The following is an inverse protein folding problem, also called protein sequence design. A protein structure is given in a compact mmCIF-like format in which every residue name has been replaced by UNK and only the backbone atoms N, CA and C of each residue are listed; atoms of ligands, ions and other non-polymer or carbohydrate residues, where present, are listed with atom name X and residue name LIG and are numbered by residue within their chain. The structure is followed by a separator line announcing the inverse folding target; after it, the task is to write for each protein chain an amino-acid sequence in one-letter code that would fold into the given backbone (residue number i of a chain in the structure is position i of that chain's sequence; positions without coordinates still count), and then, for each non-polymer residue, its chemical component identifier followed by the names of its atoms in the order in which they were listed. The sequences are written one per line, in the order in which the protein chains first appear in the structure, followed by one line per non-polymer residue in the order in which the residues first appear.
data_IF_444980963809
#
_entry.id   IF_444980963809
#
_cell.length_a   1.000
_cell.length_b   1.000
_cell.length_c   1.000
_cell.angle_alpha   90.00
_cell.angle_beta   90.00
_cell.angle_gamma   90.00
#
_symmetry.space_group_name_H-M   'P 1'
#
loop_
_entity.id
_entity.type
_entity.pdbx_description
1 polymer ?
#
# COMPACT_ATOMS: atom_id res chain seq x y z
N UNK A 1 0.19 -26.22 -1.03
CA UNK A 1 1.62 -26.93 -1.31
C UNK A 1 2.00 -25.36 -0.46
N UNK A 2 2.82 -25.40 0.77
CA UNK A 2 3.16 -23.93 1.04
C UNK A 2 4.92 -23.23 0.60
N UNK A 3 5.20 -22.21 0.02
CA UNK A 3 6.21 -22.07 -0.18
C UNK A 3 6.57 -21.11 0.81
N UNK A 4 8.24 -21.90 0.62
CA UNK A 4 9.09 -20.68 2.26
C UNK A 4 10.49 -20.14 1.20
N UNK A 5 10.67 -19.19 2.07
CA UNK A 5 11.76 -18.66 1.06
C UNK A 5 12.87 -18.70 1.95
N UNK A 6 14.69 -18.64 2.23
CA UNK A 6 15.42 -18.04 2.96
C UNK A 6 15.39 -16.84 3.20
N UNK A 7 15.79 -16.52 4.36
CA UNK A 7 15.89 -15.74 4.65
C UNK A 7 16.53 -14.31 4.39
N UNK A 8 17.79 -14.76 3.44
CA UNK A 8 18.40 -13.92 2.52
C UNK A 8 17.50 -13.70 1.65
N UNK A 9 16.47 -14.32 0.56
CA UNK A 9 16.42 -14.47 -0.68
C UNK A 9 14.70 -13.69 -0.18
N UNK A 10 14.20 -14.45 1.22
CA UNK A 10 13.25 -12.78 1.74
C UNK A 10 13.63 -11.39 1.82
N UNK A 11 14.82 -11.32 2.71
CA UNK A 11 15.21 -9.89 2.78
C UNK A 11 15.67 -8.89 1.02
N UNK A 12 16.38 -10.18 0.24
CA UNK A 12 16.38 -9.52 -1.28
C UNK A 12 15.55 -8.87 -1.90
N UNK A 13 13.73 -9.65 -1.51
CA UNK A 13 13.13 -9.86 -1.83
C UNK A 13 12.02 -8.25 -1.74
N UNK A 14 12.41 -8.07 -0.34
CA UNK A 14 11.78 -6.61 0.59
C UNK A 14 12.30 -5.53 0.11
N UNK A 15 13.99 -5.99 -0.37
CA UNK A 15 14.77 -4.32 -0.60
C UNK A 15 14.19 -4.22 -2.52
N UNK A 16 14.35 -5.02 -3.02
CA UNK A 16 13.54 -5.54 -4.41
C UNK A 16 12.26 -4.28 -4.82
N UNK A 17 11.55 -5.21 -4.09
CA UNK A 17 10.12 -4.56 -3.84
C UNK A 17 10.20 -3.02 -3.55
N UNK A 18 10.85 -2.50 -2.44
CA UNK A 18 10.90 -1.34 -1.87
C UNK A 18 11.50 -0.56 -2.74
N UNK A 19 12.18 -0.56 -3.58
CA UNK A 19 13.00 0.42 -4.67
C UNK A 19 12.33 0.18 -5.98
N UNK A 20 11.20 -0.98 -6.22
CA UNK A 20 10.43 -0.93 -7.25
C UNK A 20 9.17 0.10 -6.97
N UNK A 21 9.10 0.12 -5.84
CA UNK A 21 7.71 0.87 -5.32
C UNK A 21 8.08 2.71 -5.32
N UNK A 22 9.59 2.71 -4.79
CA UNK A 22 10.26 3.96 -5.08
C UNK A 22 9.39 4.72 -3.26
N UNK A 23 9.90 6.41 -3.74
CA UNK A 23 9.94 7.32 -2.82
C UNK A 23 8.70 7.90 -2.66
N UNK A 24 7.65 8.24 -4.59
CA UNK A 24 7.06 8.75 -4.67
C UNK A 24 5.71 8.30 -5.21
N UNK A 25 5.79 6.78 -4.82
CA UNK A 25 4.85 6.14 -4.76
C UNK A 25 3.20 6.79 -4.69
N UNK A 26 2.10 5.91 -5.09
CA UNK A 26 0.66 6.25 -4.67
C UNK A 26 -0.08 5.05 -4.62
N UNK A 27 -0.87 5.14 -3.49
CA UNK A 27 -1.47 4.75 -2.72
C UNK A 27 -3.32 4.61 -3.40
N UNK A 28 -3.55 4.07 -4.21
CA UNK A 28 -5.22 4.07 -5.38
C UNK A 28 -5.92 3.62 -4.07
N UNK A 29 -7.34 3.97 -4.18
CA UNK A 29 -8.54 3.20 -4.20
C UNK A 29 -9.37 2.82 -4.93
N UNK A 30 -9.35 1.57 -5.54
CA UNK A 30 -10.63 1.40 -6.47
C UNK A 30 -11.57 0.58 -6.16
N UNK A 31 -12.87 0.93 -7.16
CA UNK A 31 -14.08 0.40 -6.98
C UNK A 31 -13.85 -0.97 -7.35
N UNK A 32 -15.08 -2.12 -7.49
CA UNK A 32 -15.19 -3.27 -8.13
C UNK A 32 -15.13 -3.36 -9.79
N UNK A 33 -15.15 -1.81 -10.39
CA UNK A 33 -14.82 -2.22 -11.58
C UNK A 33 -13.69 -1.71 -11.90
N UNK A 34 -12.66 -1.24 -11.29
CA UNK A 34 -11.26 -1.47 -11.42
C UNK A 34 -11.49 0.54 -11.34
N UNK A 35 -12.31 1.11 -11.02
CA UNK A 35 -11.94 2.92 -11.31
C UNK A 35 -10.98 3.35 -10.07
N UNK A 36 -10.29 3.96 -10.26
CA UNK A 36 -9.48 4.81 -9.12
C UNK A 36 -10.79 5.89 -8.95
N UNK A 37 -10.70 5.57 -7.59
CA UNK A 37 -11.80 6.70 -6.56
C UNK A 37 -11.12 7.54 -6.29
N UNK A 38 -10.18 7.47 -5.34
CA UNK A 38 -9.15 8.28 -4.55
C UNK A 38 -7.35 7.59 -4.73
N UNK A 39 -6.84 8.91 -4.17
CA UNK A 39 -5.49 8.44 -4.42
C UNK A 39 -4.71 9.79 -3.42
N UNK A 40 -3.88 9.00 -2.74
CA UNK A 40 -3.04 9.27 -1.48
C UNK A 40 -1.26 8.70 -2.08
N UNK A 41 -0.44 10.51 -2.29
CA UNK A 41 0.64 10.26 -2.81
C UNK A 41 1.71 10.14 -1.60
N UNK A 42 2.97 9.21 -1.68
CA UNK A 42 3.57 9.17 -0.06
C UNK A 42 4.61 10.52 -0.85
N UNK A 43 5.26 10.46 -0.01
CA UNK A 43 6.47 11.86 -0.21
C UNK A 43 7.04 11.47 1.21
N UNK A 44 7.91 10.78 1.37
CA UNK A 44 9.29 10.29 2.34
C UNK A 44 10.31 9.69 1.25
N UNK A 45 11.15 9.53 2.10
CA UNK A 45 12.44 8.44 1.96
C UNK A 45 11.55 7.34 1.80
N UNK A 46 12.27 5.95 1.27
CA UNK A 46 12.17 4.78 1.42
C UNK A 46 10.97 4.04 2.31
N UNK A 47 10.57 2.84 1.98
CA UNK A 47 9.99 2.24 3.70
C UNK A 47 10.66 1.69 4.30
N UNK A 48 10.57 1.03 5.25
CA UNK A 48 11.31 0.53 6.55
C UNK A 48 11.15 -0.99 6.22
N UNK A 49 12.38 -1.52 6.18
CA UNK A 49 12.46 -2.70 5.34
C UNK A 49 12.68 -3.83 7.19
N UNK A 50 11.96 -4.54 7.65
CA UNK A 50 12.16 -5.75 8.69
C UNK A 50 12.70 -6.51 8.26
N UNK A 51 14.23 -7.30 8.88
CA UNK A 51 14.72 -8.45 8.18
C UNK A 51 14.22 -9.34 9.55
N UNK A 52 13.32 -9.40 10.39
CA UNK A 52 12.96 -10.74 11.12
C UNK A 52 12.46 -11.70 10.42
N UNK A 53 13.07 -12.96 10.85
CA UNK A 53 12.69 -13.97 10.43
C UNK A 53 11.22 -14.50 10.50
N UNK A 54 10.53 -14.83 9.61
CA UNK A 54 9.61 -15.08 9.66
C UNK A 54 8.57 -13.99 9.37
N UNK A 55 8.86 -12.52 9.34
CA UNK A 55 8.10 -11.40 9.39
C UNK A 55 8.72 -10.40 8.69
N UNK A 56 9.42 -10.77 7.86
CA UNK A 56 10.11 -9.77 6.76
C UNK A 56 8.69 -8.63 5.76
N UNK A 57 9.13 -7.73 6.34
CA UNK A 57 7.56 -6.56 5.48
C UNK A 57 8.57 -5.51 5.20
N UNK A 58 7.90 -4.64 4.30
CA UNK A 58 8.36 -2.98 4.38
C UNK A 58 7.32 -1.89 5.04
N UNK A 59 7.87 -1.35 5.66
CA UNK A 59 6.74 -0.76 6.37
C UNK A 59 6.65 0.79 5.86
N UNK A 60 5.62 1.21 5.59
CA UNK A 60 5.58 3.12 5.35
C UNK A 60 4.86 3.77 6.09
N UNK A 61 4.88 4.31 6.91
CA UNK A 61 4.87 5.38 7.64
C UNK A 61 3.10 6.53 7.35
N UNK A 62 2.28 6.18 7.73
CA UNK A 62 0.77 7.20 7.64
C UNK A 62 1.20 8.48 7.38
N UNK A 63 1.85 9.17 8.00
CA UNK A 63 2.14 10.40 8.37
C UNK A 63 3.15 10.76 6.96
N UNK A 64 3.35 9.97 5.46
CA UNK A 64 4.20 10.33 4.80
C UNK A 64 3.15 10.25 3.85
N UNK A 65 1.99 9.62 4.08
CA UNK A 65 0.64 9.81 2.87
C UNK A 65 -0.07 11.45 3.05
N UNK A 66 -0.15 11.67 2.10
CA UNK A 66 -1.05 13.10 1.66
C UNK A 66 -1.99 12.54 1.19
N UNK A 67 -2.86 12.95 2.20
CA UNK A 67 -4.42 13.01 2.47
C UNK A 67 -5.17 13.30 0.41
N UNK A 68 -5.93 12.59 0.67
CA UNK A 68 -6.52 13.36 -1.34
C UNK A 68 -7.77 13.51 -0.13
N UNK A 69 -8.23 15.07 -0.58
CA UNK A 69 -8.89 16.30 -0.60
C UNK A 69 -9.93 16.43 -1.37
N UNK A 70 -10.13 16.11 -2.13
CA UNK A 70 -11.05 16.15 -3.33
C UNK A 70 -10.76 14.61 -4.25
N UNK A 71 -11.53 13.24 -3.96
CA UNK A 71 -11.11 12.30 -4.23
C UNK A 71 -12.09 12.45 -5.59
N UNK A 72 -11.72 11.90 -6.68
CA UNK A 72 -12.25 12.14 -8.02
C UNK A 72 -13.47 11.49 -8.61
N UNK A 73 -13.74 10.30 -7.84
CA UNK A 73 -14.86 10.09 -8.01
C UNK A 73 -15.31 9.38 -6.84
N UNK A 74 -16.59 9.67 -6.75
CA UNK A 74 -16.92 8.93 -5.55
C UNK A 74 -17.78 7.16 -5.89
N UNK A 75 -17.64 6.52 -4.54
CA UNK A 75 -18.20 4.91 -4.91
C UNK A 75 -17.82 4.59 -4.15
N UNK A 76 -17.86 3.10 -3.84
CA UNK A 76 -17.61 2.47 -2.38
C UNK A 76 -16.20 1.93 -3.02
N UNK A 77 -14.99 1.55 -2.39
CA UNK A 77 -13.86 1.33 -2.03
C UNK A 77 -14.14 -0.53 -1.90
N UNK A 78 -13.25 -1.38 -3.26
CA UNK A 78 -13.47 -2.78 -3.34
C UNK A 78 -12.13 -3.44 -2.90
N UNK A 79 -10.75 -2.77 -3.22
CA UNK A 79 -9.72 -3.14 -2.83
C UNK A 79 -8.64 -1.71 -2.93
N UNK A 80 -7.50 -2.09 -2.42
CA UNK A 80 -6.46 -1.01 -2.93
C UNK A 80 -4.93 -1.18 -3.74
N UNK A 81 -4.60 -0.78 -4.13
CA UNK A 81 -3.09 -0.68 -4.55
C UNK A 81 -1.76 0.29 -4.76
N UNK A 82 -0.92 -0.25 -4.07
CA UNK A 82 0.70 0.82 -4.30
C UNK A 82 1.15 0.98 -6.18
N UNK A 83 0.87 1.80 -6.17
CA UNK A 83 1.78 1.76 -7.45
C UNK A 83 2.63 3.16 -7.93
N UNK A 84 3.52 2.63 -8.78
CA UNK A 84 4.91 3.36 -9.00
C UNK A 84 4.63 4.74 -9.28
N UNK A 85 5.18 6.06 -9.12
CA UNK A 85 5.02 7.44 -9.98
C UNK A 85 4.31 7.27 -11.01
N UNK A 86 4.64 6.47 -12.02
CA UNK A 86 3.82 5.92 -13.29
C UNK A 86 2.88 5.02 -13.32
N UNK A 87 2.35 4.95 -12.30
CA UNK A 87 1.20 3.89 -12.35
C UNK A 87 1.05 2.28 -12.56
N UNK A 88 2.50 2.05 -12.14
CA UNK A 88 2.57 0.47 -12.32
C UNK A 88 2.38 0.07 -10.94
N UNK A 89 0.98 -0.82 -10.79
CA UNK A 89 0.65 -1.43 -9.99
C UNK A 89 1.61 -2.58 -9.24
N UNK A 90 2.23 -2.87 -7.80
CA UNK A 90 3.40 -3.69 -7.70
C UNK A 90 2.55 -4.35 -6.01
N UNK A 91 1.98 -3.92 -5.56
CA UNK A 91 1.13 -4.40 -4.30
C UNK A 91 -0.30 -3.97 -4.37
N UNK A 92 -0.96 -5.29 -4.18
CA UNK A 92 -2.44 -4.95 -4.08
C UNK A 92 -3.28 -5.41 -2.64
N UNK A 93 -3.75 -4.09 -2.47
CA UNK A 93 -4.67 -4.97 -0.46
C UNK A 93 -6.10 -5.21 -0.82
N UNK A 94 -6.36 -6.89 -0.78
CA UNK A 94 -8.13 -6.81 -0.89
C UNK A 94 -9.08 -6.46 0.70
N UNK A 95 -8.19 -6.07 1.84
CA UNK A 95 -9.40 -5.43 3.14
C UNK A 95 -8.65 -3.97 3.22
N UNK A 96 -8.74 -2.99 2.15
CA UNK A 96 -8.75 -1.83 2.77
C UNK A 96 -9.15 -1.66 4.13
N UNK A 97 -9.57 -1.51 4.58
CA UNK A 97 -10.71 -1.38 5.82
C UNK A 97 -9.59 -1.61 6.96
N UNK A 98 -9.24 -2.51 6.85
CA UNK A 98 -8.37 -2.50 8.29
C UNK A 98 -6.72 -2.84 8.09
N UNK A 99 -6.28 -3.32 6.68
CA UNK A 99 -5.00 -3.51 6.16
C UNK A 99 -4.43 -1.62 5.96
N UNK A 100 -5.68 -0.92 5.62
CA UNK A 100 -5.21 1.17 5.81
C UNK A 100 -5.89 1.68 6.87
N UNK A 101 -6.74 0.83 7.13
CA UNK A 101 -7.55 1.83 8.81
C UNK A 101 -8.25 2.80 8.12
N UNK A 102 -9.03 2.40 7.20
CA UNK A 102 -10.03 3.24 6.64
C UNK A 102 -11.12 3.34 7.53
N UNK A 103 -11.91 4.58 7.49
CA UNK A 103 -12.51 4.71 8.33
C UNK A 103 -14.06 4.14 7.64
N UNK A 104 -13.97 4.55 6.51
CA UNK A 104 -15.40 4.28 5.64
C UNK A 104 -14.74 3.98 4.04
N UNK A 105 -15.59 2.46 3.81
CA UNK A 105 -15.26 2.13 2.50
C UNK A 105 -16.22 3.00 1.50
N UNK A 106 -16.91 4.35 1.71
CA UNK A 106 -17.53 4.93 0.73
C UNK A 106 -16.76 6.27 0.68
N UNK A 107 -16.67 6.46 -0.45
CA UNK A 107 -15.60 7.95 -0.99
C UNK A 107 -17.01 9.22 -1.50
N UNK A 108 -16.77 10.14 -1.10
CA UNK A 108 -17.29 11.36 -1.37
C UNK A 108 -16.44 12.48 -2.40
N UNK A 109 -16.63 12.88 -2.64
CA UNK A 109 -15.84 13.63 -3.70
C UNK A 109 -15.54 14.96 -2.74
N UNK A 110 -16.08 15.30 -2.06
CA UNK A 110 -16.08 16.66 -0.98
C UNK A 110 -15.56 16.19 0.21
N UNK A 111 -15.16 14.90 0.61
CA UNK A 111 -14.26 14.21 1.77
C UNK A 111 -13.23 14.33 1.53
N UNK A 112 -12.27 14.86 2.49
CA UNK A 112 -11.14 14.18 2.44
C UNK A 112 -10.75 12.68 2.88
N UNK A 113 -9.91 11.80 2.01
CA UNK A 113 -9.66 10.13 2.36
C UNK A 113 -8.05 10.28 2.46
N UNK A 114 -7.98 9.67 3.93
CA UNK A 114 -6.86 9.68 4.98
C UNK A 114 -6.44 8.30 5.27
N UNK A 115 -4.52 7.53 5.30
CA UNK A 115 -4.89 6.27 5.86
C UNK A 115 -4.83 6.56 7.00
N UNK A 116 -4.96 6.02 8.42
CA UNK A 116 -4.68 6.22 9.96
C UNK A 116 -3.76 5.13 10.50
N UNK A 117 -3.77 4.29 9.70
CA UNK A 117 -2.23 3.30 10.00
C UNK A 117 -1.76 3.21 9.15
N UNK A 118 -0.09 2.94 9.87
CA UNK A 118 0.91 2.86 8.65
C UNK A 118 0.81 1.79 7.52
N UNK A 119 1.32 1.88 6.11
CA UNK A 119 1.18 0.62 5.54
C UNK A 119 2.26 -0.70 5.61
N UNK A 120 1.65 -1.70 5.53
CA UNK A 120 3.03 -2.74 5.62
C UNK A 120 2.26 -3.56 4.45
N UNK A 121 3.55 -3.88 3.51
CA UNK A 121 3.88 -5.14 2.85
C UNK A 121 4.41 -6.58 3.66
N UNK A 122 3.27 -6.97 3.13
CA UNK A 122 4.04 -8.55 4.40
C UNK A 122 4.64 -9.56 3.38
N UNK A 123 5.71 -9.97 3.29
CA UNK A 123 6.36 -10.88 1.97
C UNK A 123 5.92 -12.27 3.09
N UNK A 124 6.03 -13.52 1.81
CA UNK A 124 5.50 -14.72 2.41
C UNK A 124 7.04 -14.97 3.43
N UNK A 125 6.94 -15.85 4.22
CA UNK A 125 7.48 -16.26 5.56
C UNK A 125 8.67 -16.91 4.59
N UNK A 126 9.42 -16.77 5.97
CA UNK A 126 10.93 -17.18 5.55
C UNK A 126 11.65 -18.49 6.58
N UNK A 127 12.41 -19.10 5.93
CA UNK A 127 12.80 -20.31 6.72
C UNK A 127 13.78 -19.97 7.63
#
# INVERSE_FOLDING_TARGET
MTVTVSQASSNNMADSLNTDIGTSHKLNLHNSGDTILATMTYSAASGVVSTVTGAESITYSEANYTDDETPAVAGTVSYATIATSGDVERVRFTDPTTELGLSSTTIATDEPVRVTVDVVVQLPDST
#
